data_IF_548895405977
#
_entry.id   IF_548895405977
#
_cell.length_a   1.000
_cell.length_b   1.000
_cell.length_c   1.000
_cell.angle_alpha   90.00
_cell.angle_beta   90.00
_cell.angle_gamma   90.00
#
_symmetry.space_group_name_H-M   'P 1'
#
loop_
_entity.id
_entity.type
_entity.pdbx_description
1 polymer ?
#
# COMPACT_ATOMS: atom_id res chain seq x y z
N UNK A 1 -83.34 -28.82 -3.27
CA UNK A 1 -82.76 -27.99 -4.43
C UNK A 1 -81.32 -26.45 -4.00
N UNK A 2 -80.47 -27.08 -4.14
CA UNK A 2 -79.58 -26.26 -3.74
C UNK A 2 -78.48 -26.42 -4.94
N UNK A 3 -78.45 -25.50 -5.76
CA UNK A 3 -77.56 -25.11 -6.44
C UNK A 3 -76.06 -24.07 -6.10
N UNK A 4 -75.05 -25.33 -6.38
CA UNK A 4 -74.04 -24.60 -6.37
C UNK A 4 -73.25 -23.85 -7.50
N UNK A 5 -72.60 -23.03 -7.08
CA UNK A 5 -72.13 -21.89 -8.24
C UNK A 5 -71.06 -22.13 -8.61
N UNK A 6 -70.56 -22.45 -9.87
CA UNK A 6 -69.27 -22.89 -10.54
C UNK A 6 -67.95 -22.52 -10.62
N UNK A 7 -67.00 -22.52 -10.67
CA UNK A 7 -65.69 -22.00 -10.20
C UNK A 7 -65.19 -21.92 -11.28
N UNK A 8 -64.42 -20.43 -11.62
CA UNK A 8 -63.67 -20.16 -13.06
C UNK A 8 -62.27 -20.98 -12.99
N UNK A 9 -62.06 -21.35 -14.27
CA UNK A 9 -60.56 -22.08 -14.51
C UNK A 9 -59.90 -21.04 -14.85
N UNK A 10 -58.56 -20.82 -13.94
CA UNK A 10 -57.60 -19.94 -14.17
C UNK A 10 -57.09 -20.54 -15.14
N UNK A 11 -56.10 -20.24 -16.32
CA UNK A 11 -55.61 -20.63 -17.33
C UNK A 11 -54.13 -19.90 -17.11
N UNK A 12 -53.28 -20.96 -16.50
CA UNK A 12 -52.03 -20.56 -16.78
C UNK A 12 -50.94 -20.11 -17.81
N UNK A 13 -50.70 -19.45 -17.86
CA UNK A 13 -50.08 -18.20 -18.39
C UNK A 13 -48.35 -18.77 -18.19
N UNK A 14 -47.78 -19.57 -18.94
CA UNK A 14 -46.68 -19.98 -19.19
C UNK A 14 -45.45 -18.59 -19.47
N UNK A 15 -44.73 -18.11 -18.55
CA UNK A 15 -43.70 -17.09 -19.01
C UNK A 15 -42.95 -17.63 -20.08
N UNK A 16 -42.87 -16.86 -21.22
CA UNK A 16 -41.73 -16.60 -22.12
C UNK A 16 -40.75 -16.15 -21.28
N UNK A 17 -39.56 -17.09 -21.27
CA UNK A 17 -38.09 -16.19 -21.00
C UNK A 17 -37.41 -15.39 -22.25
N UNK A 18 -37.72 -14.11 -22.24
CA UNK A 18 -36.96 -13.06 -22.90
C UNK A 18 -35.48 -13.21 -22.35
N UNK A 19 -34.37 -13.96 -23.08
CA UNK A 19 -33.05 -14.05 -23.26
C UNK A 19 -32.87 -12.54 -23.89
N UNK A 20 -32.96 -11.57 -22.91
CA UNK A 20 -32.03 -10.47 -23.29
C UNK A 20 -30.58 -10.94 -23.41
N UNK A 21 -30.53 -10.82 -24.81
CA UNK A 21 -29.04 -10.79 -25.24
C UNK A 21 -28.23 -9.32 -24.56
N UNK A 22 -27.62 -9.36 -23.79
CA UNK A 22 -26.74 -8.11 -23.45
C UNK A 22 -25.56 -7.71 -24.79
N UNK A 23 -25.38 -6.86 -25.12
CA UNK A 23 -24.93 -6.34 -25.99
C UNK A 23 -23.90 -5.72 -25.08
N UNK A 24 -22.97 -6.11 -25.67
CA UNK A 24 -21.40 -5.51 -24.89
C UNK A 24 -21.42 -4.10 -24.92
N UNK A 25 -21.80 -3.47 -23.64
CA UNK A 25 -21.56 -1.78 -23.31
C UNK A 25 -20.16 -1.80 -23.57
N UNK A 26 -20.12 -0.98 -24.92
CA UNK A 26 -18.96 -0.30 -25.41
C UNK A 26 -18.73 0.55 -23.89
N UNK A 27 -17.06 0.38 -23.71
CA UNK A 27 -16.70 1.34 -22.89
C UNK A 27 -16.18 2.87 -23.29
N UNK A 28 -16.79 3.83 -23.24
CA UNK A 28 -16.78 5.07 -23.75
C UNK A 28 -15.42 5.33 -22.44
N UNK A 29 -14.39 4.94 -22.91
CA UNK A 29 -13.19 5.39 -21.89
C UNK A 29 -13.30 6.65 -22.14
N UNK A 30 -13.86 8.07 -20.82
CA UNK A 30 -13.90 8.99 -20.94
C UNK A 30 -12.37 9.25 -21.00
N UNK A 31 -11.79 10.44 -21.44
CA UNK A 31 -10.26 10.92 -21.35
C UNK A 31 -9.64 10.23 -20.57
N UNK A 32 -8.50 9.83 -20.58
CA UNK A 32 -8.08 9.49 -19.88
C UNK A 32 -7.22 10.52 -18.27
N UNK A 33 -7.92 9.94 -17.59
CA UNK A 33 -8.10 11.11 -16.00
C UNK A 33 -6.55 11.41 -15.63
N UNK A 34 -5.48 10.60 -16.36
CA UNK A 34 -4.19 10.41 -15.71
C UNK A 34 -2.86 9.88 -17.00
N UNK A 35 -1.71 10.92 -16.91
CA UNK A 35 -0.69 10.40 -18.19
C UNK A 35 -0.49 9.38 -18.03
N UNK A 36 -0.18 8.34 -19.23
CA UNK A 36 0.62 6.87 -19.05
C UNK A 36 1.94 7.19 -20.29
N UNK A 37 1.97 8.77 -20.74
CA UNK A 37 2.63 8.67 -21.59
C UNK A 37 4.02 8.68 -21.17
N UNK A 38 5.00 7.83 -21.70
CA UNK A 38 6.20 8.03 -21.22
C UNK A 38 7.25 8.99 -21.13
N UNK A 39 6.32 10.14 -21.81
CA UNK A 39 6.99 11.82 -22.56
C UNK A 39 6.86 12.64 -21.26
N UNK A 40 5.66 11.86 -20.30
CA UNK A 40 5.71 13.42 -19.06
C UNK A 40 6.56 12.62 -18.21
N UNK A 41 6.88 14.26 -17.32
CA UNK A 41 7.72 13.55 -15.85
C UNK A 41 7.04 12.72 -15.05
N UNK A 42 8.10 12.04 -14.37
CA UNK A 42 7.70 11.45 -13.17
C UNK A 42 7.06 12.39 -11.98
N UNK A 43 6.27 11.68 -10.97
CA UNK A 43 6.41 12.48 -9.99
C UNK A 43 7.08 12.49 -9.08
N UNK A 44 8.60 12.36 -9.02
CA UNK A 44 9.70 12.25 -8.96
C UNK A 44 10.45 13.47 -9.34
N UNK A 45 10.41 13.54 -10.73
CA UNK A 45 10.95 14.88 -11.62
C UNK A 45 10.16 16.09 -10.94
N UNK A 46 9.31 15.85 -10.70
CA UNK A 46 8.23 17.17 -10.15
C UNK A 46 8.36 17.36 -8.84
N UNK A 47 8.55 16.48 -7.95
CA UNK A 47 8.88 16.58 -6.71
C UNK A 47 10.66 17.08 -6.33
N UNK A 48 11.26 17.17 -7.20
CA UNK A 48 12.44 17.15 -7.39
C UNK A 48 12.52 19.12 -7.47
N UNK A 49 11.51 19.82 -8.33
CA UNK A 49 11.83 21.18 -8.38
C UNK A 49 11.17 22.09 -6.94
N UNK A 50 10.99 20.96 -5.59
CA UNK A 50 10.30 21.76 -4.34
C UNK A 50 12.03 21.69 -3.77
N UNK A 51 12.12 23.04 -2.91
CA UNK A 51 13.08 22.88 -2.02
C UNK A 51 12.94 21.96 -0.74
N UNK A 52 14.16 21.26 -0.66
CA UNK A 52 14.50 20.28 0.34
C UNK A 52 14.25 20.96 1.63
N UNK A 53 13.62 20.36 2.67
CA UNK A 53 13.42 20.50 4.07
C UNK A 53 12.53 19.81 4.92
N UNK A 54 12.13 20.68 5.46
CA UNK A 54 10.75 19.98 6.66
C UNK A 54 9.74 20.11 5.78
N UNK A 55 9.35 21.58 5.20
CA UNK A 55 8.20 21.55 4.50
C UNK A 55 8.04 21.08 3.57
N UNK A 56 8.91 20.53 2.61
CA UNK A 56 9.17 19.25 1.66
C UNK A 56 8.49 18.01 1.99
N UNK A 57 9.61 17.73 3.00
CA UNK A 57 8.67 16.74 4.14
C UNK A 57 7.39 16.27 4.43
N UNK A 58 6.99 17.29 5.44
CA UNK A 58 5.77 17.29 5.77
C UNK A 58 5.08 17.13 4.36
N UNK A 59 5.16 18.04 3.17
CA UNK A 59 4.18 17.77 1.99
C UNK A 59 4.21 15.97 1.24
N UNK A 60 5.50 15.44 1.19
CA UNK A 60 5.44 14.39 1.00
C UNK A 60 4.56 13.29 1.78
N UNK A 61 4.57 13.46 3.31
CA UNK A 61 3.90 12.59 4.13
C UNK A 61 2.18 12.99 4.11
N UNK A 62 2.08 14.36 3.94
CA UNK A 62 0.65 14.47 3.73
C UNK A 62 0.16 14.51 2.49
N UNK A 63 0.52 14.80 1.21
CA UNK A 63 0.00 14.60 -0.20
C UNK A 63 0.29 13.92 -0.93
N UNK A 64 1.39 12.74 -0.65
CA UNK A 64 1.70 11.62 -1.86
C UNK A 64 1.25 10.27 -1.75
N UNK A 65 0.76 10.34 -0.26
CA UNK A 65 0.63 8.56 -0.14
C UNK A 65 -1.19 7.90 -0.42
N UNK A 66 -1.45 9.12 -1.18
CA UNK A 66 -2.77 8.55 -1.48
C UNK A 66 -2.41 8.45 -3.51
N UNK A 67 -2.21 9.45 -3.90
CA UNK A 67 -1.93 9.17 -5.33
C UNK A 67 -0.66 10.02 -5.14
N UNK A 68 -0.01 10.08 -6.72
CA UNK A 68 1.25 10.47 -6.65
C UNK A 68 1.31 12.01 -7.36
N UNK A 69 1.99 12.90 -7.36
CA UNK A 69 1.82 14.24 -7.48
C UNK A 69 2.29 14.31 -9.17
N UNK A 70 1.30 14.42 -9.74
CA UNK A 70 1.65 14.06 -11.08
C UNK A 70 1.64 15.45 -11.72
N UNK A 71 1.69 15.55 -13.08
CA UNK A 71 1.54 16.52 -13.92
C UNK A 71 0.18 17.18 -14.16
N UNK A 72 -0.78 16.25 -14.28
CA UNK A 72 -1.90 16.65 -14.20
C UNK A 72 -2.83 17.03 -13.07
N UNK A 73 -1.83 17.06 -12.07
CA UNK A 73 -2.38 17.83 -9.93
C UNK A 73 -1.08 18.68 -10.29
N UNK A 74 0.35 19.32 -10.54
CA UNK A 74 0.45 20.30 -10.72
C UNK A 74 0.67 21.43 -11.71
N UNK A 75 -0.04 21.08 -12.91
CA UNK A 75 -0.44 21.45 -14.39
C UNK A 75 -1.79 21.12 -15.02
N UNK A 76 -2.64 21.35 -14.17
CA UNK A 76 -4.02 21.05 -14.78
C UNK A 76 -4.08 21.86 -16.41
N UNK A 77 -4.39 21.45 -17.56
CA UNK A 77 -4.65 21.88 -18.54
C UNK A 77 -3.01 22.17 -19.31
N UNK A 78 -2.00 22.44 -18.41
CA UNK A 78 -0.66 22.28 -19.38
C UNK A 78 -0.21 24.12 -18.57
N UNK A 79 -0.79 24.16 -17.63
CA UNK A 79 -0.37 25.51 -16.05
C UNK A 79 -0.13 24.96 -15.60
N UNK A 80 0.80 25.98 -14.77
CA UNK A 80 0.87 25.80 -13.43
C UNK A 80 -0.45 26.57 -12.31
N UNK A 81 -0.67 25.83 -10.95
CA UNK A 81 -1.73 26.51 -10.67
C UNK A 81 -1.36 27.81 -9.83
N UNK A 82 -1.71 28.70 -9.96
CA UNK A 82 -1.53 29.85 -9.28
C UNK A 82 -1.88 29.63 -7.42
N UNK A 83 -1.52 30.73 -6.63
CA UNK A 83 -1.13 30.01 -4.83
C UNK A 83 -3.47 29.74 -4.65
N UNK A 84 -4.44 30.34 -5.34
CA UNK A 84 -5.92 30.42 -4.85
C UNK A 84 -6.67 29.14 -5.63
N UNK A 85 -5.86 28.59 -6.86
CA UNK A 85 -6.02 27.17 -7.35
C UNK A 85 -5.55 25.86 -6.76
N UNK A 86 -4.24 26.61 -6.09
CA UNK A 86 -3.73 25.42 -4.94
C UNK A 86 -4.56 25.25 -3.63
N UNK A 87 -4.97 26.90 -2.97
CA UNK A 87 -5.58 26.02 -1.54
C UNK A 87 -6.98 25.47 -2.15
N UNK A 88 -7.40 25.69 -3.10
CA UNK A 88 -8.58 25.11 -3.12
C UNK A 88 -8.34 23.51 -3.35
N UNK A 89 -7.05 23.07 -4.01
CA UNK A 89 -6.70 22.10 -3.87
C UNK A 89 -6.43 21.15 -2.87
N UNK A 90 -5.42 22.03 -2.00
CA UNK A 90 -5.20 21.39 -0.73
C UNK A 90 -6.57 21.78 0.49
N UNK A 91 -7.61 22.60 0.16
CA UNK A 91 -8.91 22.58 1.03
C UNK A 91 -9.65 21.18 0.61
N UNK A 92 -9.45 20.70 -0.30
CA UNK A 92 -10.33 19.27 -0.56
C UNK A 92 -9.67 18.40 -0.44
N UNK A 93 -8.29 18.24 -0.21
CA UNK A 93 -7.49 17.15 0.05
C UNK A 93 -8.05 17.48 1.99
N UNK A 94 -7.68 18.08 2.68
CA UNK A 94 -8.44 18.09 3.77
C UNK A 94 -9.45 17.76 4.39
N UNK A 95 -10.33 18.02 3.54
CA UNK A 95 -11.96 17.77 3.88
C UNK A 95 -11.65 15.67 3.88
N UNK A 96 -10.76 15.34 2.91
CA UNK A 96 -10.78 13.89 2.59
C UNK A 96 -9.96 12.75 3.79
N UNK A 97 -8.36 13.81 3.95
CA UNK A 97 -7.69 13.11 4.64
C UNK A 97 -7.22 14.13 5.77
N UNK A 98 -7.79 14.94 6.03
CA UNK A 98 -7.18 15.91 7.62
C UNK A 98 -8.26 15.33 8.82
N UNK A 99 -7.42 15.81 9.42
CA UNK A 99 -7.78 15.29 11.20
C UNK A 99 -9.54 14.81 11.27
N UNK A 100 -10.47 16.14 10.24
CA UNK A 100 -12.07 15.40 10.92
C UNK A 100 -12.44 14.39 9.60
N UNK A 101 -11.35 14.56 8.62
CA UNK A 101 -11.53 13.63 7.25
C UNK A 101 -11.96 11.97 7.81
N UNK A 102 -12.31 11.37 6.59
CA UNK A 102 -12.65 9.89 6.65
C UNK A 102 -11.15 9.22 6.79
N UNK A 103 -9.92 9.83 6.26
CA UNK A 103 -9.23 8.96 5.99
C UNK A 103 -7.96 9.61 6.68
N UNK A 104 -7.94 10.38 8.16
CA UNK A 104 -7.03 10.98 8.78
C UNK A 104 -5.60 11.38 8.63
N UNK A 105 -4.62 11.20 7.69
CA UNK A 105 -3.67 10.49 7.26
C UNK A 105 -2.56 12.38 6.98
N UNK A 106 -3.40 13.22 7.20
CA UNK A 106 -3.01 14.52 6.97
C UNK A 106 -2.89 14.82 8.50
N UNK A 107 -1.78 15.82 8.25
CA UNK A 107 -1.29 16.48 10.03
C UNK A 107 -2.25 17.29 10.43
N UNK A 108 -2.78 17.27 11.34
CA UNK A 108 -3.53 18.40 12.03
C UNK A 108 -2.69 19.71 11.91
N UNK A 109 -1.86 20.25 11.58
CA UNK A 109 -1.40 21.40 11.61
C UNK A 109 -0.90 22.02 10.48
N UNK A 110 -1.48 20.53 8.70
CA UNK A 110 -1.67 21.59 8.14
C UNK A 110 -2.21 22.54 7.43
N UNK A 111 -1.54 23.76 6.85
CA UNK A 111 -2.07 25.05 6.85
C UNK A 111 -2.17 25.10 5.16
N UNK A 112 -3.44 25.26 4.92
CA UNK A 112 -3.56 25.25 3.44
C UNK A 112 -3.40 26.46 2.76
N UNK A 113 -3.14 27.66 2.75
CA UNK A 113 -2.74 28.83 2.22
C UNK A 113 -1.71 28.83 2.04
N UNK A 114 -0.70 28.39 3.54
CA UNK A 114 0.74 27.90 3.43
C UNK A 114 1.37 27.44 2.36
N UNK A 115 0.89 26.22 2.29
CA UNK A 115 1.24 25.16 1.41
C UNK A 115 0.65 25.57 -0.26
N UNK A 116 -0.10 25.99 -0.38
CA UNK A 116 -0.82 26.59 -1.34
C UNK A 116 0.62 27.83 -2.17
N UNK A 117 0.76 28.79 -0.92
CA UNK A 117 1.67 30.10 -1.45
C UNK A 117 2.96 28.89 -1.38
N UNK A 118 3.50 28.08 -0.73
CA UNK A 118 5.10 27.65 -0.88
C UNK A 118 5.10 26.82 -2.45
N UNK A 119 3.77 26.22 -3.17
CA UNK A 119 3.60 25.68 -4.02
C UNK A 119 3.79 26.49 -5.35
N UNK A 120 3.06 27.21 -5.41
CA UNK A 120 2.78 28.54 -6.33
C UNK A 120 4.21 29.23 -6.53
N UNK A 121 5.15 29.53 -5.48
CA UNK A 121 6.28 29.84 -5.29
C UNK A 121 7.59 29.24 -5.96
N UNK A 122 7.48 27.66 -6.07
CA UNK A 122 8.30 26.95 -6.43
C UNK A 122 7.87 25.70 -7.54
N UNK A 123 7.06 25.98 -7.75
CA UNK A 123 6.73 25.20 -9.46
C UNK A 123 6.57 26.20 -10.40
N UNK A 124 7.26 25.75 -11.20
CA UNK A 124 7.76 26.26 -12.84
C UNK A 124 6.20 26.55 -13.41
N UNK A 125 6.05 27.98 -13.90
CA UNK A 125 4.77 28.10 -14.85
C UNK A 125 4.74 26.95 -15.84
N UNK A 126 5.50 26.19 -16.65
CA UNK A 126 5.21 25.09 -17.13
C UNK A 126 5.72 23.52 -16.80
N UNK A 127 5.35 22.56 -16.96
CA UNK A 127 5.99 21.40 -16.51
C UNK A 127 7.11 21.08 -17.37
N UNK A 128 8.50 20.79 -16.71
CA UNK A 128 9.81 20.85 -16.97
C UNK A 128 9.51 19.67 -18.21
N UNK A 129 10.70 19.98 -18.73
CA UNK A 129 10.82 19.10 -20.16
C UNK A 129 11.38 17.82 -19.71
N UNK A 130 10.74 16.51 -19.97
CA UNK A 130 11.29 14.99 -19.48
C UNK A 130 12.43 14.76 -19.40
N UNK A 131 13.60 15.69 -20.33
CA UNK A 131 15.04 15.38 -20.00
C UNK A 131 15.79 16.24 -18.84
N UNK A 132 15.30 16.44 -18.15
CA UNK A 132 15.89 17.68 -17.03
C UNK A 132 16.19 17.47 -16.15
N UNK A 133 15.48 16.42 -15.43
CA UNK A 133 14.74 15.50 -14.16
C UNK A 133 15.76 14.51 -13.88
N UNK A 134 17.29 14.88 -14.21
CA UNK A 134 17.99 13.99 -13.28
C UNK A 134 18.17 12.81 -13.57
N UNK A 135 16.77 12.36 -14.85
CA UNK A 135 17.01 10.46 -15.31
C UNK A 135 18.27 9.78 -15.43
N UNK A 136 18.94 10.62 -15.52
CA UNK A 136 20.33 10.01 -16.65
C UNK A 136 21.30 9.01 -15.77
N UNK A 137 21.04 9.59 -14.37
CA UNK A 137 21.91 9.44 -12.94
C UNK A 137 21.70 7.42 -13.08
N UNK A 138 20.35 7.25 -12.82
CA UNK A 138 19.96 6.50 -12.42
C UNK A 138 19.92 5.33 -13.38
N UNK A 139 19.22 5.66 -14.67
CA UNK A 139 19.85 4.94 -15.96
C UNK A 139 21.01 3.50 -16.08
N UNK A 140 21.64 4.16 -15.15
CA UNK A 140 23.04 3.22 -15.50
C UNK A 140 22.61 2.07 -14.30
N UNK A 141 21.86 2.39 -13.37
CA UNK A 141 21.71 1.13 -12.70
C UNK A 141 20.49 0.24 -12.93
N UNK A 142 20.23 0.63 -14.21
CA UNK A 142 19.08 -0.57 -15.04
C UNK A 142 19.94 -1.69 -15.35
N UNK A 143 19.53 -2.78 -15.29
CA UNK A 143 20.74 -4.47 -15.19
C UNK A 143 20.08 -4.57 -16.95
N UNK A 144 20.76 -4.72 -17.48
CA UNK A 144 20.74 -5.70 -19.24
C UNK A 144 19.49 -5.84 -19.15
N UNK A 145 18.38 -5.72 -20.37
CA UNK A 145 17.09 -5.98 -20.70
C UNK A 145 16.81 -7.64 -20.71
N UNK A 146 17.74 -8.24 -20.98
CA UNK A 146 17.96 -9.67 -21.27
C UNK A 146 17.93 -10.55 -19.59
N UNK A 147 18.49 -9.49 -18.30
CA UNK A 147 18.51 -10.32 -17.34
C UNK A 147 17.26 -10.01 -16.57
N UNK A 148 16.05 -8.90 -16.97
CA UNK A 148 14.61 -8.74 -16.20
C UNK A 148 13.70 -8.86 -17.11
N UNK A 149 12.08 -9.41 -16.65
CA UNK A 149 10.91 -8.75 -17.40
C UNK A 149 9.95 -8.27 -16.93
N UNK A 150 9.26 -7.58 -16.90
CA UNK A 150 8.16 -7.12 -16.01
C UNK A 150 6.75 -7.37 -17.05
N UNK A 151 6.29 -8.21 -16.46
CA UNK A 151 4.62 -8.15 -16.65
C UNK A 151 3.89 -7.98 -15.88
N UNK A 152 2.74 -7.23 -16.48
CA UNK A 152 1.71 -6.51 -16.01
C UNK A 152 0.36 -7.09 -15.82
N UNK A 153 -0.55 -7.04 -14.66
CA UNK A 153 -1.88 -7.29 -15.21
C UNK A 153 -2.85 -6.54 -14.47
N UNK A 154 -3.13 -6.17 -15.68
CA UNK A 154 -5.06 -4.89 -14.97
C UNK A 154 -5.79 -6.21 -14.11
N UNK A 155 -6.37 -5.51 -12.80
CA UNK A 155 -7.00 -6.24 -11.86
C UNK A 155 -8.80 -5.89 -13.12
N UNK A 156 -8.85 -6.65 -12.56
CA UNK A 156 -10.72 -7.07 -13.36
C UNK A 156 -11.82 -6.47 -13.10
N UNK A 157 -11.39 -5.71 -12.07
CA UNK A 157 -12.64 -4.78 -11.77
C UNK A 157 -12.07 -3.02 -11.96
N UNK A 158 -12.67 -2.65 -13.41
CA UNK A 158 -12.32 -1.25 -12.75
C UNK A 158 -12.44 -0.45 -11.83
N UNK A 159 -11.73 0.51 -11.35
CA UNK A 159 -12.09 1.43 -10.28
C UNK A 159 -11.48 0.69 -8.97
N UNK A 160 -11.05 -0.97 -8.98
CA UNK A 160 -10.97 -1.53 -7.80
C UNK A 160 -9.31 -1.07 -7.91
N UNK A 161 -8.69 -0.99 -6.73
CA UNK A 161 -7.08 -0.68 -6.20
C UNK A 161 -6.81 -1.86 -5.15
N UNK A 162 -5.48 -2.71 -5.67
CA UNK A 162 -4.46 -3.98 -5.06
C UNK A 162 -3.98 -2.89 -4.09
N UNK A 163 -3.88 -3.43 -2.74
CA UNK A 163 -3.21 -2.73 -1.75
C UNK A 163 -2.03 -3.57 -1.72
N UNK A 164 -2.61 -4.74 -1.35
CA UNK A 164 -1.56 -6.20 -0.52
C UNK A 164 -1.64 -6.96 -1.52
N UNK A 165 0.03 -7.51 -1.62
CA UNK A 165 0.19 -8.67 -2.63
C UNK A 165 1.02 -9.94 -1.97
N UNK A 166 0.30 -11.07 -1.88
CA UNK A 166 1.14 -12.02 -1.18
C UNK A 166 1.06 -13.75 -2.40
N UNK A 167 1.84 -14.08 -1.81
CA UNK A 167 2.22 -15.30 -2.73
C UNK A 167 1.97 -16.76 -2.37
N UNK A 168 0.97 -17.73 -2.73
CA UNK A 168 0.73 -19.08 -2.13
C UNK A 168 1.83 -19.72 -2.66
N UNK A 169 1.74 -21.04 -1.45
CA UNK A 169 2.48 -22.11 -2.11
C UNK A 169 2.58 -23.09 -3.21
N UNK A 170 1.32 -22.89 -4.23
CA UNK A 170 1.30 -23.01 -5.29
C UNK A 170 1.72 -22.00 -6.55
N UNK A 171 2.09 -20.99 -6.11
CA UNK A 171 2.83 -19.92 -6.66
C UNK A 171 1.54 -18.89 -7.42
N UNK A 172 0.32 -18.73 -7.08
CA UNK A 172 -0.79 -18.47 -7.48
C UNK A 172 -0.50 -16.72 -6.44
N UNK A 173 -1.29 -15.63 -7.00
CA UNK A 173 -0.60 -14.55 -6.30
C UNK A 173 -2.18 -13.91 -5.67
N UNK A 174 -1.88 -13.51 -4.54
CA UNK A 174 -3.47 -13.36 -3.64
C UNK A 174 -3.30 -12.25 -3.34
N UNK A 175 -4.06 -11.49 -3.94
CA UNK A 175 -4.31 -9.74 -3.98
C UNK A 175 -5.79 -8.94 -2.99
N UNK A 176 -5.34 -8.18 -2.84
CA UNK A 176 -6.65 -7.24 -1.80
C UNK A 176 -7.18 -6.71 -3.02
N UNK A 177 -8.20 -6.40 -3.27
CA UNK A 177 -9.38 -5.28 -3.55
C UNK A 177 -9.92 -4.61 -2.51
N UNK A 178 -9.16 -2.93 -2.71
CA UNK A 178 -9.27 -2.32 -1.40
C UNK A 178 -10.75 -2.14 -1.90
N UNK A 179 -11.56 -1.57 -3.04
CA UNK A 179 -12.36 -0.47 -2.92
C UNK A 179 -13.38 -1.91 -3.10
N UNK A 180 -13.74 -3.07 -3.57
CA UNK A 180 -14.47 -4.28 -4.05
C UNK A 180 -15.19 -5.36 -3.34
N UNK A 181 -14.48 -5.05 -2.20
CA UNK A 181 -14.56 -6.31 -0.88
C UNK A 181 -14.29 -7.69 -1.53
N UNK A 182 -13.45 -7.78 -2.05
CA UNK A 182 -13.11 -9.05 -2.93
C UNK A 182 -11.75 -9.43 -3.33
N UNK A 183 -10.96 -10.36 -2.74
CA UNK A 183 -9.61 -10.61 -2.93
C UNK A 183 -9.54 -11.48 -4.31
N UNK A 184 -8.43 -11.11 -4.79
CA UNK A 184 -8.26 -11.54 -6.26
C UNK A 184 -7.37 -12.87 -6.48
N UNK A 185 -7.24 -13.91 -6.98
CA UNK A 185 -5.99 -14.78 -6.72
C UNK A 185 -5.79 -14.96 -8.63
N UNK A 186 -4.43 -14.66 -8.65
CA UNK A 186 -3.90 -14.30 -10.54
C UNK A 186 -2.97 -15.56 -10.26
N UNK A 187 -3.50 -16.87 -11.42
CA UNK A 187 -2.45 -17.52 -11.98
C UNK A 187 -1.46 -16.62 -12.92
N UNK A 188 -0.29 -16.90 -12.49
CA UNK A 188 0.68 -16.30 -13.68
C UNK A 188 1.21 -16.69 -14.47
N UNK A 189 0.60 -18.19 -15.38
CA UNK A 189 0.68 -19.12 -16.18
C UNK A 189 -0.28 -18.59 -16.99
N UNK A 190 -1.36 -18.51 -16.84
CA UNK A 190 -2.19 -17.84 -17.83
C UNK A 190 -2.44 -16.49 -17.54
N UNK A 191 -2.53 -15.61 -16.69
CA UNK A 191 -2.80 -13.91 -16.10
C UNK A 191 -4.30 -13.89 -16.11
N UNK A 192 -5.04 -15.01 -15.83
CA UNK A 192 -6.41 -15.12 -15.20
C UNK A 192 -6.30 -14.97 -13.77
N UNK A 193 -7.47 -14.32 -13.54
CA UNK A 193 -7.74 -13.74 -12.23
C UNK A 193 -9.16 -14.54 -12.17
N UNK A 194 -8.83 -15.12 -10.62
CA UNK A 194 -9.82 -15.75 -10.12
C UNK A 194 -10.59 -14.40 -8.73
N UNK A 195 -11.99 -14.24 -8.51
CA UNK A 195 -12.39 -13.51 -7.72
C UNK A 195 -12.94 -14.44 -6.04
N UNK A 196 -12.63 -13.99 -5.14
CA UNK A 196 -13.51 -14.97 -4.18
C UNK A 196 -13.92 -13.40 -3.24
N UNK A 197 -15.29 -13.59 -2.99
CA UNK A 197 -16.03 -12.60 -2.11
C UNK A 197 -15.95 -12.27 -0.88
N UNK A 198 -15.47 -11.36 0.00
CA UNK A 198 -15.67 -11.01 1.36
C UNK A 198 -16.54 -11.45 2.30
N UNK A 199 -17.42 -12.10 3.03
CA UNK A 199 -18.77 -12.00 3.39
C UNK A 199 -19.12 -11.02 3.86
N UNK A 200 -18.50 -10.26 4.29
CA UNK A 200 -18.49 -8.68 5.29
C UNK A 200 -18.25 -7.48 4.75
N UNK A 201 -19.61 -6.62 4.62
CA UNK A 201 -19.77 -5.48 4.04
C UNK A 201 -18.76 -4.29 4.41
N UNK A 202 -18.55 -3.53 2.92
CA UNK A 202 -17.59 -2.09 2.81
C UNK A 202 -16.05 -2.79 3.76
N UNK A 203 -15.80 -4.35 3.45
CA UNK A 203 -14.59 -4.57 3.80
C UNK A 203 -13.28 -4.22 3.84
N UNK A 204 -13.07 -3.65 2.76
CA UNK A 204 -11.95 -2.69 2.67
C UNK A 204 -10.59 -3.17 3.21
N UNK A 205 -10.38 -4.21 2.58
CA UNK A 205 -9.06 -5.15 2.77
C UNK A 205 -7.76 -4.74 2.59
N UNK A 206 -6.81 -4.78 3.38
CA UNK A 206 -5.72 -3.93 3.23
C UNK A 206 -4.39 -4.47 3.22
N UNK A 207 -4.41 -5.54 4.06
CA UNK A 207 -3.34 -6.29 4.12
C UNK A 207 -3.70 -8.26 4.20
N UNK A 208 -2.78 -8.76 3.26
CA UNK A 208 -3.09 -10.05 3.31
C UNK A 208 -1.62 -10.57 3.79
N UNK A 209 -1.60 -11.68 4.42
CA UNK A 209 -0.39 -12.57 4.60
C UNK A 209 -1.21 -14.12 4.36
N UNK A 210 -0.28 -15.02 4.32
CA UNK A 210 -0.40 -16.14 3.86
C UNK A 210 0.07 -16.98 4.62
N UNK A 211 -0.46 -18.26 6.18
CA UNK A 211 -0.15 -18.87 6.96
C UNK A 211 0.69 -20.37 6.34
N UNK A 212 1.72 -21.12 7.35
CA UNK A 212 1.94 -22.16 6.56
C UNK A 212 1.21 -23.33 6.53
N UNK A 213 -0.34 -23.06 6.71
CA UNK A 213 -1.54 -23.73 6.05
C UNK A 213 -1.86 -23.16 4.77
N UNK A 214 -1.89 -22.40 4.65
CA UNK A 214 -2.62 -21.96 3.10
C UNK A 214 -3.44 -20.74 3.67
N UNK A 215 -4.11 -20.40 4.59
CA UNK A 215 -4.65 -19.49 5.22
C UNK A 215 -4.44 -18.24 4.90
N UNK A 216 -5.35 -17.38 4.50
CA UNK A 216 -5.33 -16.05 4.44
C UNK A 216 -5.64 -15.02 5.41
N UNK A 217 -4.70 -14.64 6.07
CA UNK A 217 -4.96 -13.02 7.37
C UNK A 217 -4.99 -12.20 6.42
N UNK A 218 -6.46 -11.60 6.68
CA UNK A 218 -6.28 -10.59 5.80
C UNK A 218 -7.40 -8.87 7.20
N UNK A 219 -6.19 -8.04 6.65
CA UNK A 219 -6.81 -6.68 7.56
C UNK A 219 -8.28 -6.28 6.72
N UNK A 220 -9.35 -6.29 7.53
CA UNK A 220 -10.18 -5.35 7.13
C UNK A 220 -10.60 -4.37 7.80
N UNK A 221 -9.69 -3.02 7.07
CA UNK A 221 -9.80 -1.57 7.58
C UNK A 221 -11.44 -1.37 8.04
N UNK A 222 -12.39 -1.10 7.32
CA UNK A 222 -13.50 -0.03 7.26
C UNK A 222 -14.58 -0.82 8.69
N UNK A 223 -14.48 -2.38 8.33
CA UNK A 223 -15.75 -2.91 9.50
C UNK A 223 -14.84 -3.03 10.90
N UNK A 224 -13.67 -2.84 10.90
CA UNK A 224 -12.75 -3.10 12.26
C UNK A 224 -12.61 -4.52 12.38
N UNK A 225 -11.96 -5.26 11.57
CA UNK A 225 -12.05 -6.76 11.90
C UNK A 225 -10.63 -7.43 11.23
N UNK A 226 -9.82 -8.12 11.68
CA UNK A 226 -9.01 -9.33 10.93
C UNK A 226 -10.17 -10.58 10.48
N UNK A 227 -9.78 -10.63 9.10
CA UNK A 227 -10.50 -12.23 8.93
C UNK A 227 -9.18 -13.20 8.44
N UNK A 228 -9.93 -14.18 8.46
CA UNK A 228 -8.97 -15.76 8.36
C UNK A 228 -10.29 -16.01 7.00
N UNK A 229 -9.30 -16.90 5.88
CA UNK A 229 -10.11 -17.41 4.78
C UNK A 229 -9.29 -18.90 4.68
N UNK A 230 -10.10 -19.92 4.67
CA UNK A 230 -9.86 -21.13 4.46
C UNK A 230 -9.86 -21.33 3.52
N UNK A 231 -8.74 -21.65 2.08
CA UNK A 231 -9.26 -22.18 0.73
C UNK A 231 -9.84 -23.63 0.84
N UNK A 232 -9.55 -24.41 1.68
CA UNK A 232 -9.40 -25.89 2.09
C UNK A 232 -11.20 -25.98 2.39
N UNK A 233 -11.65 -25.06 2.55
CA UNK A 233 -12.98 -25.12 3.15
C UNK A 233 -13.92 -24.60 2.03
N UNK A 234 -13.65 -24.18 0.99
CA UNK A 234 -14.16 -23.74 -0.58
C UNK A 234 -13.99 -22.13 -0.61
N UNK A 235 -15.22 -21.72 -1.10
CA UNK A 235 -15.35 -19.89 -1.86
C UNK A 235 -16.40 -19.66 -0.94
N UNK A 236 -17.01 -20.03 -0.09
CA UNK A 236 -18.19 -19.46 0.59
C UNK A 236 -17.88 -18.97 1.75
N UNK A 237 -19.07 -18.28 2.61
CA UNK A 237 -18.64 -17.69 3.97
C UNK A 237 -18.43 -18.41 4.73
N UNK A 238 -19.12 -19.62 4.93
CA UNK A 238 -17.99 -20.86 5.97
C UNK A 238 -16.61 -20.57 5.90
N UNK A 239 -15.96 -20.19 4.87
CA UNK A 239 -14.45 -20.65 4.77
C UNK A 239 -13.81 -19.41 5.33
N UNK A 240 -14.97 -18.31 5.87
CA UNK A 240 -14.50 -17.37 6.63
C UNK A 240 -14.70 -17.12 8.02
N UNK A 241 -13.62 -17.29 9.03
CA UNK A 241 -13.34 -16.75 10.61
C UNK A 241 -13.52 -15.05 10.12
N UNK A 242 -14.25 -14.21 11.12
CA UNK A 242 -13.48 -12.97 11.67
C UNK A 242 -13.77 -12.41 12.83
N UNK A 243 -12.62 -12.10 13.54
CA UNK A 243 -12.38 -11.00 14.92
C UNK A 243 -12.70 -9.87 14.90
N UNK A 244 -13.94 -9.00 15.59
CA UNK A 244 -13.69 -7.59 15.56
C UNK A 244 -12.60 -7.59 16.35
N UNK A 245 -11.85 -6.13 15.92
CA UNK A 245 -10.51 -5.64 16.72
C UNK A 245 -10.46 -4.34 17.22
N UNK A 246 -12.10 -3.95 17.30
CA UNK A 246 -12.49 -2.17 17.67
C UNK A 246 -11.45 -0.76 17.13
N UNK A 247 -10.54 -1.32 16.82
CA UNK A 247 -9.99 -0.43 15.69
C UNK A 247 -9.53 -0.87 14.20
N UNK A 248 -9.48 0.19 13.37
CA UNK A 248 -8.97 -0.13 11.88
C UNK A 248 -7.95 -1.03 11.74
N UNK A 249 -7.71 -1.93 11.41
CA UNK A 249 -6.31 -2.47 11.08
C UNK A 249 -5.75 -2.28 9.68
N UNK A 250 -4.83 -2.24 9.57
CA UNK A 250 -3.85 -1.90 8.44
C UNK A 250 -3.09 -2.92 7.83
N UNK A 251 -2.57 -3.43 8.69
CA UNK A 251 -1.39 -4.36 8.66
C UNK A 251 -1.57 -5.85 9.15
N UNK A 252 -1.21 -6.87 8.80
CA UNK A 252 -0.87 -7.62 10.04
C UNK A 252 -0.06 -8.58 9.46
N UNK A 253 0.44 -9.35 10.45
CA UNK A 253 1.86 -9.93 10.76
C UNK A 253 1.85 -11.32 11.73
N UNK A 254 1.86 -12.39 11.06
CA UNK A 254 1.77 -13.69 11.38
C UNK A 254 2.88 -13.96 12.43
N UNK A 255 3.20 -14.67 13.74
CA UNK A 255 3.68 -15.00 14.69
C UNK A 255 4.12 -16.69 14.61
N UNK A 256 5.28 -16.86 15.13
CA UNK A 256 5.27 -18.34 15.31
C UNK A 256 4.67 -19.60 15.80
N UNK A 257 4.08 -19.05 16.51
CA UNK A 257 2.47 -19.60 17.52
C UNK A 257 1.24 -19.67 16.73
N UNK A 258 1.16 -19.36 15.45
CA UNK A 258 -0.25 -19.16 14.77
C UNK A 258 -1.19 -17.98 14.48
N UNK A 259 -0.44 -16.99 15.78
CA UNK A 259 -1.59 -16.03 15.74
C UNK A 259 -0.75 -14.83 14.57
N UNK A 260 -2.04 -13.92 14.71
CA UNK A 260 -1.52 -12.83 13.76
C UNK A 260 -1.90 -11.75 14.60
N UNK A 261 -0.56 -10.75 14.30
CA UNK A 261 -0.57 -9.31 14.63
C UNK A 261 -1.10 -8.71 13.85
N UNK A 262 -1.93 -7.11 14.25
CA UNK A 262 -2.09 -6.44 13.22
C UNK A 262 -2.27 -4.47 14.46
N UNK A 263 -2.01 -4.03 13.45
CA UNK A 263 -1.81 -2.25 14.30
C UNK A 263 -3.50 -1.82 14.08
N UNK A 264 -3.49 -0.69 14.81
CA UNK A 264 -4.43 0.17 14.74
C UNK A 264 -4.15 1.29 14.52
N UNK A 265 -4.76 1.90 12.70
CA UNK A 265 -4.25 2.88 11.96
C UNK A 265 -4.93 4.08 12.47
N UNK A 266 -5.84 4.22 12.67
CA UNK A 266 -6.64 5.75 13.07
C UNK A 266 -6.93 5.46 14.54
N UNK A 267 -6.38 4.64 15.07
CA UNK A 267 -6.60 5.04 16.81
C UNK A 267 -6.04 6.93 17.32
N UNK A 268 -6.90 6.96 17.80
CA UNK A 268 -6.60 7.92 19.13
C UNK A 268 -5.59 7.23 19.88
N UNK A 269 -4.69 8.61 20.94
CA UNK A 269 -3.84 8.16 21.36
C UNK A 269 -4.75 7.59 22.71
N UNK A 270 -4.04 6.16 23.05
CA UNK A 270 -2.17 5.77 22.53
C UNK A 270 -2.39 5.03 21.47
N UNK A 271 -1.34 4.97 20.72
CA UNK A 271 -1.39 4.18 19.66
C UNK A 271 -1.71 2.24 20.22
N UNK A 272 -2.41 1.55 19.16
CA UNK A 272 -2.81 0.29 19.33
C UNK A 272 -2.10 -0.21 18.67
N UNK A 273 -1.55 -1.77 18.92
CA UNK A 273 -1.58 -2.86 18.11
C UNK A 273 -2.54 -4.20 18.86
N UNK A 274 -2.77 -5.24 18.13
CA UNK A 274 -3.57 -6.39 18.30
C UNK A 274 -3.04 -7.73 18.39
N UNK A 275 -3.59 -8.79 18.71
CA UNK A 275 -3.36 -9.91 18.43
C UNK A 275 -4.38 -10.74 18.39
N UNK A 276 -5.10 -11.49 17.23
CA UNK A 276 -5.99 -12.43 16.95
C UNK A 276 -5.25 -13.89 17.23
N UNK A 277 -5.69 -14.52 18.06
CA UNK A 277 -5.67 -16.03 18.34
C UNK A 277 -5.72 -17.05 17.13
N UNK A 278 -4.92 -18.07 16.92
CA UNK A 278 -4.98 -18.71 15.72
C UNK A 278 -6.18 -19.40 15.09
N UNK A 279 -7.46 -19.46 15.93
CA UNK A 279 -8.70 -19.72 15.42
C UNK A 279 -9.98 -18.28 15.40
N UNK A 280 -8.72 -17.06 14.98
CA UNK A 280 -9.69 -15.71 14.80
C UNK A 280 -10.65 -15.58 15.76
N UNK A 281 -10.99 -15.87 17.29
CA UNK A 281 -11.60 -16.33 17.69
C UNK A 281 -11.66 -14.66 19.61
N UNK A 282 -10.46 -14.66 19.60
CA UNK A 282 -10.09 -13.80 20.84
C UNK A 282 -9.31 -12.76 19.91
N UNK A 283 -9.25 -11.49 20.58
CA UNK A 283 -8.34 -10.13 20.36
C UNK A 283 -7.96 -10.28 21.15
N UNK A 284 -6.80 -9.72 21.81
CA UNK A 284 -6.31 -9.12 22.75
C UNK A 284 -5.67 -7.65 22.02
N UNK A 285 -5.37 -7.03 22.74
CA UNK A 285 -5.06 -5.39 22.68
C UNK A 285 -3.71 -4.97 23.71
N UNK A 286 -2.93 -4.33 22.83
CA UNK A 286 -1.52 -3.85 23.90
C UNK A 286 -1.08 -2.16 23.43
N UNK A 287 -1.21 -1.35 24.36
CA UNK A 287 -1.22 -0.31 24.36
C UNK A 287 0.19 0.25 24.00
N UNK A 288 0.70 1.24 23.25
CA UNK A 288 1.89 1.62 22.77
C UNK A 288 2.59 2.91 23.40
N UNK A 289 4.04 2.85 23.61
CA UNK A 289 4.29 4.15 24.70
C UNK A 289 3.44 4.95 24.16
N UNK A 290 3.29 6.19 25.14
CA UNK A 290 2.89 7.43 24.24
C UNK A 290 3.17 8.49 23.89
N UNK A 291 3.20 8.68 22.32
CA UNK A 291 4.04 10.13 21.68
C UNK A 291 4.04 10.75 22.59
N UNK A 292 5.31 11.55 23.07
CA UNK A 292 5.43 12.98 23.52
C UNK A 292 4.88 14.03 23.11
N UNK A 293 4.39 14.38 21.72
CA UNK A 293 3.70 15.47 21.05
C UNK A 293 2.28 15.23 20.39
N UNK A 294 2.09 13.95 19.96
CA UNK A 294 0.98 13.22 19.26
C UNK A 294 0.12 12.74 19.79
N UNK A 295 0.22 12.51 20.75
CA UNK A 295 -0.82 11.49 21.76
C UNK A 295 -2.17 12.12 22.05
N UNK A 296 -2.11 13.51 21.89
CA UNK A 296 -3.79 14.27 22.05
C UNK A 296 -4.24 14.68 20.35
N UNK A 297 -2.94 14.19 19.99
CA UNK A 297 -3.37 15.11 18.20
C UNK A 297 -4.14 14.27 17.78
N UNK A 298 -5.16 14.96 17.07
CA UNK A 298 -6.12 13.83 15.94
C UNK A 298 -5.46 13.35 14.66
N UNK A 299 -5.74 11.50 14.57
CA UNK A 299 -5.05 11.11 13.69
C UNK A 299 -3.80 10.46 14.48
N UNK A 300 -3.61 11.02 15.17
CA UNK A 300 -2.31 10.63 16.20
C UNK A 300 -0.76 10.42 15.54
N UNK A 301 0.10 9.72 15.96
CA UNK A 301 1.12 8.54 15.61
C UNK A 301 1.05 7.55 14.39
N UNK A 302 0.08 7.79 14.21
CA UNK A 302 -0.50 6.25 12.80
C UNK A 302 0.45 5.10 13.10
N UNK A 303 -0.16 4.11 13.84
CA UNK A 303 0.53 2.61 13.64
C UNK A 303 0.54 2.55 11.83
N UNK A 304 1.69 1.81 11.14
CA UNK A 304 1.17 1.87 9.80
C UNK A 304 1.70 0.39 9.28
N UNK A 305 2.49 -0.29 9.82
CA UNK A 305 3.56 -1.58 9.67
C UNK A 305 3.65 -2.37 10.66
N UNK A 306 3.30 -3.42 11.03
CA UNK A 306 3.91 -4.43 11.42
C UNK A 306 4.63 -5.64 11.02
N UNK A 307 5.61 -6.04 11.88
CA UNK A 307 6.39 -7.41 11.56
C UNK A 307 6.67 -7.68 13.29
N UNK A 308 6.60 -9.13 12.60
CA UNK A 308 7.45 -10.25 14.03
C UNK A 308 8.66 -10.48 13.41
N UNK A 309 9.72 -10.08 14.60
CA UNK A 309 11.00 -10.44 14.37
C UNK A 309 11.38 -11.88 14.78
N UNK A 310 12.85 -13.05 14.14
CA UNK A 310 12.94 -13.62 14.59
C UNK A 310 12.97 -14.00 15.89
N UNK A 311 12.79 -13.37 16.84
CA UNK A 311 13.14 -12.93 18.48
C UNK A 311 11.84 -12.80 18.93
N UNK A 312 10.50 -13.15 18.20
CA UNK A 312 9.38 -12.79 18.64
C UNK A 312 8.99 -11.49 19.18
N UNK A 313 9.97 -10.47 19.23
CA UNK A 313 9.35 -9.46 19.30
C UNK A 313 8.89 -8.41 17.94
N UNK A 314 7.43 -8.02 18.19
CA UNK A 314 6.55 -7.23 17.59
C UNK A 314 7.09 -5.70 17.11
N UNK A 315 7.22 -5.68 15.71
CA UNK A 315 7.48 -4.22 15.90
C UNK A 315 6.62 -3.59 14.81
N UNK A 316 6.11 -2.25 15.04
CA UNK A 316 5.36 -1.56 14.50
C UNK A 316 6.10 -0.04 13.86
N UNK A 317 5.72 0.62 12.91
CA UNK A 317 6.29 1.80 12.17
C UNK A 317 5.14 2.76 12.80
N UNK A 318 5.55 4.04 13.07
CA UNK A 318 4.65 5.00 13.40
C UNK A 318 4.82 6.35 12.27
N UNK A 319 4.32 6.71 11.16
CA UNK A 319 4.33 7.60 10.27
C UNK A 319 4.56 8.93 10.30
N UNK A 320 3.64 9.40 11.56
CA UNK A 320 3.27 10.76 11.73
C UNK A 320 4.18 10.65 13.21
N UNK A 321 3.87 9.49 13.82
CA UNK A 321 4.85 9.11 15.06
C UNK A 321 6.77 9.88 15.01
N UNK A 322 6.90 9.75 13.27
CA UNK A 322 8.19 9.30 13.54
C UNK A 322 9.24 8.32 14.00
N UNK A 323 8.63 7.33 14.61
CA UNK A 323 9.78 6.17 15.45
C UNK A 323 9.05 4.82 15.34
N UNK A 324 10.10 4.15 15.30
CA UNK A 324 9.44 2.57 15.56
C UNK A 324 8.93 2.77 16.87
N UNK A 325 8.67 1.34 17.01
CA UNK A 325 7.77 0.97 18.05
C UNK A 325 7.62 -0.57 18.36
N UNK A 326 8.69 -1.06 19.35
CA UNK A 326 8.80 -2.50 19.45
C UNK A 326 7.65 -3.16 20.93
N UNK A 327 7.24 -3.97 20.80
CA UNK A 327 6.61 -5.23 22.33
C UNK A 327 7.25 -6.32 22.34
N UNK A 328 7.67 -6.68 23.16
CA UNK A 328 8.06 -8.35 23.54
C UNK A 328 6.97 -8.89 24.11
N UNK A 329 6.12 -9.82 23.57
CA UNK A 329 4.88 -10.46 23.91
C UNK A 329 5.60 -10.86 25.50
N UNK A 330 6.51 -11.58 25.52
CA UNK A 330 7.42 -12.42 26.84
C UNK A 330 7.09 -11.58 28.01
N UNK A 331 7.67 -10.72 27.82
CA UNK A 331 8.24 -9.72 28.84
C UNK A 331 6.83 -8.70 28.99
N UNK A 332 5.95 -8.90 28.16
CA UNK A 332 4.77 -7.63 27.70
C UNK A 332 5.54 -6.20 28.39
N UNK A 333 6.83 -6.19 27.92
CA UNK A 333 7.45 -4.32 27.47
C UNK A 333 7.13 -4.10 26.22
N UNK A 334 7.22 -2.48 26.00
CA UNK A 334 7.20 -1.94 24.66
C UNK A 334 8.00 -0.48 25.19
N UNK A 335 8.57 -0.81 23.59
CA UNK A 335 9.47 0.63 24.28
C UNK A 335 9.56 1.18 22.83
N UNK A 336 10.21 2.82 22.74
CA UNK A 336 10.08 3.27 21.22
C UNK A 336 11.35 3.46 20.81
N UNK A 337 11.58 3.82 19.50
CA UNK A 337 13.14 3.93 18.86
C UNK A 337 12.82 5.64 17.61
N UNK A 338 13.18 6.78 18.01
CA UNK A 338 12.70 7.26 17.07
C UNK A 338 13.81 7.40 15.67
N UNK A 339 13.04 7.57 14.60
CA UNK A 339 14.24 7.88 13.61
C UNK A 339 15.19 9.14 13.57
N UNK A 340 16.64 8.67 13.33
CA UNK A 340 17.38 10.10 12.67
C UNK A 340 16.51 11.33 11.98
N UNK A 341 15.85 10.69 11.25
CA UNK A 341 15.88 11.94 10.09
C UNK A 341 14.29 12.88 10.96
N UNK A 342 14.44 13.72 10.90
CA UNK A 342 12.89 14.37 11.25
C UNK A 342 12.14 14.22 10.21
N UNK A 343 10.74 14.28 10.15
CA UNK A 343 10.16 13.70 8.99
C UNK A 343 10.40 12.62 8.40
N UNK A 344 10.87 12.10 8.39
CA UNK A 344 11.15 10.69 7.59
C UNK A 344 10.14 9.76 7.81
N UNK A 345 8.77 9.56 8.16
CA UNK A 345 7.89 8.89 8.16
C UNK A 345 8.12 7.58 7.55
N UNK A 346 7.91 6.70 8.77
CA UNK A 346 8.90 5.05 8.33
C UNK A 346 6.92 4.69 7.88
N UNK A 347 7.31 4.03 6.28
CA UNK A 347 6.36 2.89 6.37
C UNK A 347 6.65 1.59 6.43
N UNK A 348 6.04 0.96 5.30
CA UNK A 348 6.26 -0.50 5.45
C UNK A 348 7.68 -1.08 5.48
N UNK A 349 8.04 -1.27 6.72
CA UNK A 349 9.27 -1.71 6.93
C UNK A 349 9.55 -3.65 6.33
N UNK A 350 10.48 -4.00 6.89
CA UNK A 350 10.68 -5.67 6.80
C UNK A 350 11.64 -5.69 7.51
N UNK A 351 11.89 -7.14 8.27
CA UNK A 351 12.81 -7.42 9.14
C UNK A 351 13.60 -8.75 8.25
N UNK A 352 15.23 -8.50 8.55
CA UNK A 352 15.68 -9.50 8.09
C UNK A 352 16.47 -10.90 8.64
N UNK A 353 16.25 -11.61 8.25
CA UNK A 353 17.02 -13.08 9.21
C UNK A 353 18.15 -12.90 10.26
N UNK A 354 18.96 -11.81 10.29
CA UNK A 354 19.42 -11.18 11.04
C UNK A 354 19.12 -10.50 12.56
N UNK A 355 17.35 -10.03 12.00
CA UNK A 355 16.98 -9.31 13.09
C UNK A 355 16.69 -7.97 12.96
N UNK A 356 17.48 -7.86 11.84
CA UNK A 356 17.45 -5.89 11.24
C UNK A 356 16.08 -5.61 10.78
N UNK A 357 16.15 -4.32 11.08
CA UNK A 357 15.17 -3.52 10.79
C UNK A 357 15.22 -3.00 9.29
N UNK A 358 14.65 -3.09 7.86
CA UNK A 358 14.90 -2.13 6.99
C UNK A 358 13.66 -1.59 6.76
N UNK A 359 13.42 -0.41 6.63
CA UNK A 359 12.59 1.14 7.16
C UNK A 359 12.60 2.20 5.89
N UNK A 360 11.87 1.85 5.07
CA UNK A 360 11.65 3.07 3.85
C UNK A 360 11.37 4.47 4.78
N UNK A 361 12.68 5.19 5.01
CA UNK A 361 11.94 6.33 5.31
C UNK A 361 11.24 7.37 4.02
N UNK A 362 10.04 7.77 4.44
CA UNK A 362 9.39 7.90 2.73
C UNK A 362 9.55 9.09 2.97
N UNK A 363 9.69 9.64 3.75
CA UNK A 363 9.91 11.83 3.18
C UNK A 363 11.31 12.07 3.09
N UNK A 364 12.30 11.38 3.75
CA UNK A 364 13.79 11.21 4.07
C UNK A 364 14.08 10.93 2.55
N UNK A 365 13.59 10.13 1.64
CA UNK A 365 14.04 9.62 0.71
C UNK A 365 15.08 8.38 0.53
N UNK A 366 14.92 7.96 1.71
CA UNK A 366 16.35 6.89 2.19
C UNK A 366 15.63 6.09 2.62
N UNK A 367 16.79 4.59 2.32
CA UNK A 367 16.10 3.37 3.23
C UNK A 367 17.13 3.93 4.50
N UNK A 368 16.64 3.18 5.59
CA UNK A 368 17.29 3.16 7.07
C UNK A 368 17.53 1.91 7.31
N UNK A 369 18.55 1.29 7.74
CA UNK A 369 18.81 -0.23 8.50
C UNK A 369 19.00 -0.24 9.61
N UNK A 370 17.81 -0.67 10.53
CA UNK A 370 17.80 -0.12 11.87
C UNK A 370 18.30 -1.81 13.14
N UNK A 371 19.69 -1.98 13.67
CA UNK A 371 20.50 -2.64 14.31
C UNK A 371 19.50 -2.79 15.76
N UNK A 372 18.80 -3.45 15.94
CA UNK A 372 18.27 -3.82 17.35
C UNK A 372 19.14 -4.27 18.94
N UNK A 373 20.22 -4.85 17.90
CA UNK A 373 21.02 -4.64 19.10
C UNK A 373 21.91 -4.22 19.22
N UNK A 374 22.48 -3.50 18.54
CA UNK A 374 23.45 -1.93 18.37
C UNK A 374 22.76 -0.79 18.74
N UNK A 375 21.01 -0.48 18.72
CA UNK A 375 20.38 0.57 18.46
C UNK A 375 20.93 1.36 17.99
N UNK A 376 21.41 1.36 16.63
CA UNK A 376 22.00 1.82 15.60
C UNK A 376 21.34 2.15 14.89
N UNK A 377 20.92 2.82 13.64
CA UNK A 377 20.51 3.07 12.77
C UNK A 377 21.66 3.35 11.37
N UNK A 378 21.95 2.85 10.35
CA UNK A 378 22.58 2.96 9.37
C UNK A 378 21.50 3.51 8.11
N UNK A 379 21.78 4.28 7.43
CA UNK A 379 21.29 5.35 6.16
C UNK A 379 21.32 5.13 5.08
N UNK A 380 20.49 4.35 4.08
CA UNK A 380 21.08 4.21 2.83
C UNK A 380 20.15 5.31 1.69
N UNK A 381 20.89 6.33 0.93
CA UNK A 381 20.33 6.87 0.09
C UNK A 381 19.89 6.04 -1.04
N UNK A 382 18.86 6.49 -1.43
CA UNK A 382 17.74 5.99 -2.87
C UNK A 382 18.80 6.82 -3.95
N UNK A 383 18.89 5.77 -4.93
CA UNK A 383 19.95 6.37 -6.01
C UNK A 383 19.02 7.20 -7.28
N UNK A 384 17.59 7.41 -6.70
CA UNK A 384 16.71 8.42 -7.54
C UNK A 384 16.26 9.44 -6.50
N UNK A 385 16.41 10.47 -6.62
CA UNK A 385 16.32 12.05 -5.88
C UNK A 385 14.21 12.07 -5.68
N UNK A 386 14.04 11.74 -4.50
CA UNK A 386 12.49 12.08 -4.38
C UNK A 386 11.49 11.22 -5.01
N UNK A 387 12.33 9.59 -4.87
CA UNK A 387 11.61 8.32 -5.34
C UNK A 387 10.52 8.06 -4.30
N UNK A 388 10.48 8.87 -3.08
CA UNK A 388 9.63 8.31 -1.87
C UNK A 388 9.30 6.50 -1.90
N UNK A 389 10.22 6.40 -0.95
CA UNK A 389 10.30 4.35 -0.85
C UNK A 389 8.52 4.10 0.09
N UNK A 390 7.57 3.32 -0.34
CA UNK A 390 7.12 3.18 0.66
C UNK A 390 7.27 1.88 1.43
N UNK A 391 7.34 0.61 0.42
CA UNK A 391 7.54 -0.15 1.31
C UNK A 391 9.13 -0.99 0.81
N UNK A 392 9.61 -1.66 1.87
CA UNK A 392 10.69 -2.62 1.96
C UNK A 392 10.63 -3.97 1.54
N UNK A 393 10.72 -5.11 1.52
CA UNK A 393 10.95 -6.52 1.47
C UNK A 393 12.49 -6.84 1.24
N UNK A 394 12.69 -7.64 2.54
CA UNK A 394 13.75 -8.92 2.27
C UNK A 394 13.76 -9.87 1.90
N UNK A 395 14.83 -10.26 0.91
CA UNK A 395 14.52 -11.54 -0.07
C UNK A 395 15.27 -12.46 0.99
N UNK A 396 14.77 -13.15 1.71
CA UNK A 396 15.52 -13.99 3.21
C UNK A 396 16.69 -15.08 2.98
N UNK A 397 16.79 -15.23 1.40
CA UNK A 397 17.75 -15.84 0.88
C UNK A 397 18.72 -15.50 0.82
N UNK A 398 18.44 -14.13 0.00
CA UNK A 398 19.97 -13.35 0.09
C UNK A 398 20.74 -12.15 0.58
N UNK A 399 19.45 -11.60 1.68
CA UNK A 399 19.17 -10.60 2.13
C UNK A 399 19.55 -9.25 1.61
N UNK A 400 19.08 -9.72 0.25
CA UNK A 400 18.67 -8.22 -0.93
C UNK A 400 17.33 -7.80 -0.25
N UNK A 401 17.61 -6.22 -0.54
CA UNK A 401 16.34 -5.47 -0.01
C UNK A 401 15.54 -4.87 -1.25
N UNK A 402 14.52 -5.15 -1.82
CA UNK A 402 13.66 -4.75 -2.49
C UNK A 402 12.56 -3.42 -1.96
N UNK A 403 12.18 -2.54 -2.76
CA UNK A 403 11.89 -1.20 -2.25
C UNK A 403 10.56 -1.03 -3.47
N UNK A 404 9.74 -0.73 -3.31
CA UNK A 404 8.56 -0.46 -3.76
C UNK A 404 8.55 1.28 -3.89
N UNK A 405 8.73 2.33 -4.54
CA UNK A 405 8.84 3.87 -4.99
C UNK A 405 7.21 3.93 -5.07
N UNK A 406 7.12 5.41 -4.55
CA UNK A 406 5.65 5.82 -5.10
C UNK A 406 5.50 7.08 -5.75
N UNK A 407 6.79 7.75 -6.57
CA UNK A 407 7.05 8.53 -7.05
C UNK A 407 7.71 8.04 -8.13
N UNK A 408 8.51 7.30 -8.35
CA UNK A 408 9.77 6.98 -9.31
C UNK A 408 9.31 5.76 -10.75
N UNK A 409 7.74 5.45 -10.41
CA UNK A 409 7.47 4.33 -11.24
C UNK A 409 8.74 3.25 -11.42
N UNK A 410 9.20 2.67 -10.17
CA UNK A 410 10.04 1.96 -10.42
C UNK A 410 9.97 0.90 -9.06
N UNK A 411 10.57 0.17 -9.20
CA UNK A 411 10.98 -0.89 -7.78
C UNK A 411 12.41 -0.98 -7.60
N UNK A 412 13.42 -0.85 -6.67
CA UNK A 412 15.07 -1.40 -6.19
C UNK A 412 15.02 -2.18 -5.79
N UNK A 413 16.66 -2.04 -6.14
CA UNK A 413 16.94 -3.65 -5.13
C UNK A 413 18.24 -3.16 -4.26
N UNK A 414 18.32 -3.39 -3.50
CA UNK A 414 19.65 -3.15 -2.39
C UNK A 414 20.35 -4.10 -2.22
N UNK A 415 21.63 -4.22 -2.27
CA UNK A 415 22.48 -5.45 -2.35
C UNK A 415 23.23 -5.04 -1.37
N UNK A 416 22.93 -5.36 0.15
CA UNK A 416 23.86 -5.24 1.40
C UNK A 416 25.15 -6.30 0.74
N UNK A 417 25.23 -7.20 1.12
CA UNK A 417 25.95 -8.00 0.36
C UNK A 417 27.40 -7.79 -0.76
N UNK A 418 26.41 -7.14 -1.81
CA UNK A 418 27.24 -7.36 -3.20
C UNK A 418 27.67 -5.78 -3.00
N UNK A 419 28.34 -5.26 -1.98
CA UNK A 419 29.07 -3.83 -2.06
C UNK A 419 27.86 -2.63 -1.56
N UNK A 420 27.12 -2.64 -1.50
CA UNK A 420 26.10 -1.72 -1.09
C UNK A 420 25.60 -1.24 -2.73
N UNK A 421 25.03 -1.95 -3.58
CA UNK A 421 24.76 -1.80 -5.07
C UNK A 421 23.47 -1.91 -5.11
N UNK A 422 23.24 -0.67 -5.97
CA UNK A 422 21.83 -0.15 -6.23
C UNK A 422 21.12 -0.60 -7.62
N UNK A 423 20.65 -1.60 -7.98
CA UNK A 423 19.48 -2.15 -9.43
C UNK A 423 18.05 -1.40 -9.05
N UNK A 424 17.99 -0.46 -10.33
CA UNK A 424 16.59 -0.37 -10.79
C UNK A 424 15.61 -1.09 -11.73
N UNK A 425 14.71 -1.03 -11.38
CA UNK A 425 13.69 -2.05 -12.46
C UNK A 425 12.35 -0.94 -12.69
N UNK A 426 12.39 -0.28 -13.49
CA UNK A 426 11.45 0.56 -14.37
C UNK A 426 10.02 -0.09 -14.16
N UNK A 427 8.64 0.42 -14.02
CA UNK A 427 7.53 -0.03 -13.98
C UNK A 427 7.15 0.48 -14.94
N UNK A 428 6.36 -0.51 -16.64
CA UNK A 428 6.06 -0.10 -17.70
C UNK A 428 4.70 1.00 -17.35
N UNK A 429 3.94 0.90 -16.75
CA UNK A 429 2.65 2.18 -16.06
C UNK A 429 3.39 3.11 -15.51
N UNK A 430 3.26 4.42 -15.76
CA UNK A 430 3.16 6.05 -15.58
C UNK A 430 1.62 5.88 -14.17
N UNK A 431 2.48 6.29 -13.40
CA UNK A 431 1.69 6.56 -12.18
C UNK A 431 1.65 5.80 -11.27
N UNK A 432 2.49 4.77 -11.29
CA UNK A 432 2.85 3.34 -10.35
C UNK A 432 3.22 4.24 -8.71
N UNK A 433 2.36 4.12 -8.12
CA UNK A 433 2.01 4.08 -6.72
C UNK A 433 2.07 2.93 -5.80
N UNK A 434 3.47 2.00 -5.83
CA UNK A 434 4.22 0.80 -5.46
C UNK A 434 3.69 0.68 -4.01
N UNK A 435 2.22 0.66 -3.48
CA UNK A 435 1.81 -0.04 -2.00
C UNK A 435 2.36 -1.19 -1.59
N UNK A 436 2.62 -2.40 -2.22
CA UNK A 436 2.73 -3.45 -1.59
C UNK A 436 3.76 -4.20 -2.58
N UNK A 437 4.72 -5.13 -2.32
CA UNK A 437 5.64 -5.82 -2.74
C UNK A 437 5.60 -7.10 -2.23
N UNK A 438 5.53 -8.89 -2.43
CA UNK A 438 5.82 -9.58 -2.35
C UNK A 438 6.92 -10.26 -3.10
N UNK A 439 7.66 -11.32 -2.37
CA UNK A 439 8.80 -11.79 -3.02
C UNK A 439 8.51 -13.31 -3.26
N UNK A 440 8.25 -13.76 -4.38
CA UNK A 440 8.09 -15.60 -4.12
C UNK A 440 9.05 -15.91 -3.91
N UNK A 441 8.95 -17.15 -2.90
CA UNK A 441 10.76 -18.08 -2.30
C UNK A 441 10.76 -18.96 -2.61
N UNK A 442 10.13 -19.33 -4.22
CA UNK A 442 10.55 -20.43 -4.99
C UNK A 442 10.98 -20.24 -6.26
N UNK A 443 10.51 -18.56 -7.02
CA UNK A 443 11.05 -18.58 -8.19
C UNK A 443 12.34 -16.92 -7.83
N UNK A 444 11.75 -16.17 -6.70
CA UNK A 444 12.28 -15.37 -6.31
C UNK A 444 11.91 -14.27 -6.89
N UNK A 445 10.70 -14.43 -7.84
CA UNK A 445 10.25 -13.25 -8.53
C UNK A 445 9.23 -12.23 -7.55
N UNK A 446 9.80 -10.70 -8.08
CA UNK A 446 8.88 -9.85 -6.99
C UNK A 446 7.61 -9.28 -7.63
N UNK A 447 6.77 -9.51 -6.91
CA UNK A 447 5.29 -9.43 -6.99
C UNK A 447 5.23 -8.33 -6.46
N UNK A 448 4.30 -6.70 -7.53
CA UNK A 448 4.14 -6.04 -6.80
C UNK A 448 2.53 -5.28 -6.62
N UNK A 449 1.94 -4.65 -6.42
CA UNK A 449 1.04 -4.26 -6.23
C UNK A 449 1.01 -2.53 -6.65
N UNK A 450 0.15 -1.88 -6.87
CA UNK A 450 0.08 -0.53 -7.57
C UNK A 450 -1.10 -0.36 -8.32
N UNK A 451 -1.72 1.50 -8.16
CA UNK A 451 -2.51 1.56 -8.23
C UNK A 451 -2.88 3.06 -7.56
N UNK A 452 -3.80 4.24 -7.50
CA UNK A 452 -4.41 5.44 -7.35
C UNK A 452 -5.57 5.38 -7.48
N UNK A 453 -6.19 6.41 -6.92
CA UNK A 453 -7.28 6.68 -7.27
C UNK A 453 -7.71 8.20 -7.14
N UNK A 454 -7.56 9.45 -7.49
CA UNK A 454 -7.47 9.36 -8.77
C UNK A 454 -6.24 8.76 -9.52
N UNK A 455 -6.20 8.04 -10.36
CA UNK A 455 -5.16 7.59 -11.20
C UNK A 455 -5.02 6.42 -11.95
N UNK A 456 -4.37 5.80 -12.67
CA UNK A 456 -3.86 4.73 -13.87
C UNK A 456 -4.76 3.59 -13.63
N UNK A 457 -4.82 2.54 -14.25
CA UNK A 457 -5.93 1.22 -14.01
C UNK A 457 -4.70 0.57 -13.07
N UNK A 458 -5.48 -0.01 -12.04
CA UNK A 458 -5.16 -1.02 -11.32
C UNK A 458 -4.41 -1.97 -11.66
N UNK A 459 -2.86 -2.16 -11.48
CA UNK A 459 -2.14 -3.48 -11.63
C UNK A 459 -1.09 -4.23 -10.52
N UNK A 460 -1.29 -5.79 -11.10
CA UNK A 460 -0.02 -6.32 -10.38
C UNK A 460 0.69 -6.86 -11.21
N UNK A 461 2.24 -6.42 -10.98
CA UNK A 461 3.56 -6.59 -12.21
C UNK A 461 4.25 -7.46 -11.43
N UNK A 462 4.65 -8.39 -11.85
CA UNK A 462 5.42 -9.54 -12.08
C UNK A 462 6.69 -9.24 -12.11
N UNK A 463 7.85 -8.91 -11.69
CA UNK A 463 9.27 -9.02 -12.02
C UNK A 463 9.82 -10.14 -11.78
N UNK A 464 10.25 -10.93 -12.78
CA UNK A 464 11.12 -11.81 -12.89
C UNK A 464 12.48 -11.54 -13.34
N UNK A 465 13.45 -12.11 -12.93
CA UNK A 465 15.13 -11.59 -12.68
C UNK A 465 15.57 -12.94 -13.14
N UNK A 466 16.06 -13.14 -14.84
CA UNK A 466 16.33 -14.26 -15.33
C UNK A 466 17.82 -14.85 -14.50
N UNK A 467 17.75 -16.19 -14.89
CA UNK A 467 18.56 -17.01 -14.05
C UNK A 467 20.51 -16.23 -14.08
N UNK A 468 20.89 -16.19 -13.07
CA UNK A 468 22.43 -16.05 -13.79
C UNK A 468 23.39 -17.09 -14.13
N UNK A 469 23.45 -17.04 -15.40
CA UNK A 469 24.33 -18.01 -15.99
C UNK A 469 25.39 -18.62 -14.84
#
# INVERSE_FOLDING_TARGET
>A
MSTRPARPRVARATPLLLLAAAAPVGAQAGPPTWSTSPADPTSAALLALLPDGAEKRKFLLDCTGCHQFSPRIAYPGGAARDSAGWDTAVQRMLRYGGARGPFPVIHADRDAARTAAWLARHLPAAPPAPREAGTERWRRLVPPAARWTVTEYTLPVPGDLPHDVAVDAAGRVVVTGMMTDRMYVLDPRSGAFDAVDIPVPRANPRAVEIDAAGRWWVALGAPARVAVYDPARGRGADAWRTAATGMYPHSVALAPDGAGWFNGHFTRAPGLIGRVGPDAARVDTVALPAHPTLAEVPGGPIPYEIRVAPDGVVWTSELHGNRLVAHDPRTRRSWAVALPEAHGGPRRFDVGADGALWVPAYAANALLRYDPTRQRFDRVPLPIADAVPYVARVDRATGDVWVGTSAADAVLRYRPRGGGAWEVYPLPTRGALVRHLAIDPRTRDVWVAYGASPGPAARVARLALAPTR
#
